data_IF_701495361738
#
_entry.id   IF_701495361738
#
_cell.length_a   1.000
_cell.length_b   1.000
_cell.length_c   1.000
_cell.angle_alpha   90.00
_cell.angle_beta   90.00
_cell.angle_gamma   90.00
#
_symmetry.space_group_name_H-M   'P 1'
#
loop_
_entity.id
_entity.type
_entity.pdbx_description
1 polymer ?
#
# COMPACT_ATOMS: atom_id res chain seq x y z
N UNK A 1 -8.68 -15.63 28.94
CA UNK A 1 -7.94 -16.68 28.15
C UNK A 1 -8.04 -16.32 26.59
N UNK A 2 -7.31 -15.45 25.98
CA UNK A 2 -7.21 -15.06 24.10
C UNK A 2 -7.62 -16.42 23.48
N UNK A 3 -8.42 -15.99 22.81
CA UNK A 3 -8.99 -17.02 21.99
C UNK A 3 -7.41 -17.48 21.19
N UNK A 4 -7.13 -19.10 20.94
CA UNK A 4 -6.15 -18.96 19.71
C UNK A 4 -6.10 -18.78 18.48
N UNK A 5 -6.65 -17.99 18.11
CA UNK A 5 -6.93 -16.76 16.76
C UNK A 5 -6.25 -15.33 17.09
N UNK A 6 -7.11 -14.75 18.11
CA UNK A 6 -7.28 -13.94 18.91
C UNK A 6 -5.34 -13.62 19.43
N UNK A 7 -5.17 -14.34 20.01
CA UNK A 7 -2.92 -14.63 20.12
C UNK A 7 -2.22 -14.77 18.90
N UNK A 8 -2.94 -15.58 17.78
CA UNK A 8 -2.55 -15.28 16.53
C UNK A 8 -2.44 -13.97 15.81
N UNK A 9 -3.29 -13.22 15.55
CA UNK A 9 -3.68 -12.35 15.64
C UNK A 9 -2.90 -11.44 16.18
N UNK A 10 -2.70 -11.11 17.55
CA UNK A 10 -1.82 -10.24 18.15
C UNK A 10 -0.19 -10.33 18.08
N UNK A 11 0.28 -11.70 17.32
CA UNK A 11 1.15 -11.92 17.33
C UNK A 11 1.79 -11.46 15.45
N UNK A 12 0.83 -11.92 15.06
CA UNK A 12 0.98 -11.24 13.30
C UNK A 12 1.21 -10.14 13.47
N UNK A 13 0.81 -8.78 14.47
CA UNK A 13 0.60 -7.48 14.51
C UNK A 13 2.02 -6.69 14.62
N UNK A 14 3.49 -7.75 15.98
CA UNK A 14 4.39 -7.50 15.93
C UNK A 14 5.43 -7.80 14.53
N UNK A 15 5.16 -8.88 13.83
CA UNK A 15 6.04 -9.26 13.07
C UNK A 15 5.65 -8.69 11.61
N UNK A 16 6.73 -7.93 11.08
CA UNK A 16 6.87 -7.29 9.96
C UNK A 16 6.42 -8.11 8.55
N UNK A 17 6.94 -8.98 8.51
CA UNK A 17 7.34 -10.09 7.48
C UNK A 17 6.13 -10.62 7.19
N UNK A 18 4.90 -10.86 8.50
CA UNK A 18 3.50 -11.70 8.48
C UNK A 18 2.54 -10.52 7.73
N UNK A 19 2.93 -9.26 8.56
CA UNK A 19 2.12 -8.24 8.37
C UNK A 19 2.21 -7.82 6.67
N UNK A 20 3.59 -7.90 6.36
CA UNK A 20 3.35 -7.90 4.64
C UNK A 20 2.39 -8.66 3.71
N UNK A 21 2.53 -9.83 3.98
CA UNK A 21 1.85 -10.94 3.46
C UNK A 21 0.49 -11.26 3.94
N UNK A 22 0.37 -11.05 5.16
CA UNK A 22 -1.46 -10.46 5.11
C UNK A 22 -2.07 -9.60 4.41
N UNK A 23 -1.38 -8.41 4.58
CA UNK A 23 -1.87 -7.58 3.66
C UNK A 23 -1.99 -7.29 2.27
N UNK A 24 -1.26 -8.08 1.67
CA UNK A 24 -1.05 -8.80 0.11
C UNK A 24 -2.21 -10.14 0.06
N UNK A 25 -2.33 -10.89 1.30
CA UNK A 25 -3.75 -11.58 1.17
C UNK A 25 -4.78 -10.73 1.63
N UNK A 26 -5.20 -10.05 2.23
CA UNK A 26 -6.57 -9.05 2.12
C UNK A 26 -7.07 -8.48 0.97
N UNK A 27 -5.40 -7.76 0.76
CA UNK A 27 -6.10 -6.97 -1.06
C UNK A 27 -6.47 -7.92 -2.08
N UNK A 28 -5.49 -9.02 -2.30
CA UNK A 28 -5.90 -10.28 -3.03
C UNK A 28 -7.31 -10.69 -3.03
N UNK A 29 -7.88 -10.98 -1.70
CA UNK A 29 -8.93 -11.18 -1.54
C UNK A 29 -10.24 -10.20 -2.45
N UNK A 30 -10.16 -8.97 -1.57
CA UNK A 30 -10.84 -8.26 -2.38
C UNK A 30 -11.32 -7.76 -4.06
N UNK A 31 -9.56 -7.94 -4.28
CA UNK A 31 -10.01 -7.54 -6.03
C UNK A 31 -10.12 -8.78 -6.73
N UNK A 32 -10.14 -10.02 -6.33
CA UNK A 32 -10.95 -10.67 -6.87
C UNK A 32 -12.41 -10.85 -6.67
N UNK A 33 -13.23 -10.26 -6.02
CA UNK A 33 -14.48 -9.96 -6.01
C UNK A 33 -14.96 -8.59 -5.94
N UNK A 34 -13.50 -7.82 -6.81
CA UNK A 34 -14.15 -6.97 -7.16
C UNK A 34 -14.36 -7.13 -8.77
N UNK A 35 -15.18 -5.78 -9.90
CA UNK A 35 -15.08 -5.60 -11.15
C UNK A 35 -13.59 -5.06 -11.81
N UNK A 36 -12.23 -5.24 -10.82
CA UNK A 36 -11.38 -5.15 -11.66
C UNK A 36 -11.11 -5.59 -12.03
N UNK A 37 -9.92 -5.35 -13.31
CA UNK A 37 -9.19 -5.73 -13.98
C UNK A 37 -7.24 -5.84 -13.48
N UNK A 38 -7.10 -7.13 -12.54
CA UNK A 38 -6.00 -6.69 -12.24
C UNK A 38 -5.08 -7.47 -12.75
N UNK A 39 -3.62 -7.46 -12.17
CA UNK A 39 -2.31 -8.33 -11.92
C UNK A 39 -1.34 -8.04 -11.07
N UNK A 40 -1.14 -9.65 -10.21
CA UNK A 40 -0.80 -9.80 -9.13
C UNK A 40 0.76 -9.26 -9.32
N UNK A 41 1.79 -8.65 -8.56
CA UNK A 41 3.16 -9.11 -9.78
C UNK A 41 4.14 -9.46 -8.44
N UNK A 42 4.27 -11.16 -8.78
CA UNK A 42 4.98 -12.00 -8.24
C UNK A 42 6.52 -11.55 -7.79
N UNK A 43 6.10 -11.96 -6.42
CA UNK A 43 7.45 -11.74 -5.87
C UNK A 43 8.81 -12.85 -5.77
N UNK A 44 9.81 -12.57 -6.97
CA UNK A 44 11.20 -13.18 -6.89
C UNK A 44 12.39 -12.58 -7.22
N UNK A 45 12.82 -13.08 -6.57
CA UNK A 45 14.36 -12.55 -6.74
C UNK A 45 15.44 -12.54 -8.10
N UNK A 46 14.74 -12.96 -9.02
CA UNK A 46 14.82 -12.63 -10.22
C UNK A 46 14.16 -11.23 -11.00
N UNK A 47 12.56 -10.92 -10.77
CA UNK A 47 11.78 -10.21 -11.74
C UNK A 47 11.83 -9.00 -11.66
N UNK A 48 13.08 -8.50 -11.03
CA UNK A 48 12.81 -7.33 -11.18
C UNK A 48 14.23 -6.76 -12.49
N UNK A 49 13.71 -6.72 -13.77
CA UNK A 49 14.18 -5.83 -14.55
C UNK A 49 15.54 -5.00 -14.24
N UNK A 50 16.68 -5.21 -14.53
CA UNK A 50 17.52 -4.32 -14.22
C UNK A 50 17.37 -2.93 -14.73
N UNK A 51 17.08 -2.57 -15.18
CA UNK A 51 16.07 -1.19 -15.47
C UNK A 51 15.37 -0.70 -14.20
N UNK A 52 14.05 -1.56 -13.32
CA UNK A 52 13.84 -1.12 -12.38
C UNK A 52 15.12 -1.35 -11.10
N UNK A 53 15.86 -1.74 -10.54
CA UNK A 53 17.12 -1.62 -9.88
C UNK A 53 17.86 -0.42 -10.09
N UNK A 54 17.97 -0.18 -11.06
CA UNK A 54 18.88 1.14 -11.43
C UNK A 54 18.00 2.26 -11.30
N UNK A 55 16.95 2.37 -11.02
CA UNK A 55 16.27 3.89 -10.43
C UNK A 55 15.61 3.73 -9.67
N UNK A 56 15.73 2.47 -8.65
CA UNK A 56 15.75 2.53 -6.65
C UNK A 56 14.11 2.23 -6.70
N UNK A 57 13.76 1.95 -7.74
CA UNK A 57 11.99 1.61 -8.00
C UNK A 57 11.69 0.45 -6.91
N UNK A 58 10.66 0.71 -6.36
CA UNK A 58 10.23 -0.45 -5.61
C UNK A 58 9.19 -0.98 -6.57
N UNK A 59 9.07 -2.14 -5.89
CA UNK A 59 8.25 -3.85 -6.71
C UNK A 59 6.48 -3.10 -6.08
N UNK A 60 5.86 -2.68 -6.87
CA UNK A 60 4.28 -2.55 -6.08
C UNK A 60 3.60 -4.50 -6.00
N UNK A 61 2.76 -4.55 -5.28
CA UNK A 61 1.83 -6.02 -5.35
C UNK A 61 0.78 -5.95 -6.54
N UNK A 62 0.14 -4.89 -6.75
CA UNK A 62 -1.28 -5.18 -7.74
C UNK A 62 -1.18 -4.09 -8.68
N UNK A 63 -0.98 -4.67 -9.96
CA UNK A 63 -1.19 -2.92 -10.84
C UNK A 63 -2.70 -3.24 -11.53
N UNK A 64 -3.54 -2.32 -11.67
CA UNK A 64 -4.64 -2.32 -11.88
C UNK A 64 -5.02 -1.86 -12.88
N UNK A 65 -6.08 -2.10 -14.42
CA UNK A 65 -6.03 -1.74 -15.59
C UNK A 65 -7.41 -0.47 -15.26
N UNK A 66 -7.29 1.08 -15.30
CA UNK A 66 -8.69 1.33 -14.75
C UNK A 66 -9.17 1.98 -16.18
N UNK A 67 -8.49 1.86 -17.28
CA UNK A 67 -9.02 2.27 -18.52
C UNK A 67 -8.02 1.90 -19.51
N UNK A 68 -8.18 1.77 -20.80
CA UNK A 68 -7.23 1.27 -22.21
C UNK A 68 -5.81 2.46 -21.94
N UNK A 69 -5.83 3.40 -21.13
CA UNK A 69 -4.58 4.39 -21.02
C UNK A 69 -3.92 4.55 -19.56
N UNK A 70 -4.73 4.09 -18.67
CA UNK A 70 -4.99 4.42 -17.12
C UNK A 70 -4.16 3.45 -16.66
N UNK A 71 -3.59 3.07 -15.72
CA UNK A 71 -2.95 2.37 -14.51
C UNK A 71 -2.72 2.55 -13.25
N UNK A 72 -3.45 2.17 -12.16
CA UNK A 72 -2.97 1.95 -10.69
C UNK A 72 -2.13 0.83 -10.38
N UNK A 73 -0.89 1.46 -9.67
CA UNK A 73 -0.02 0.34 -9.09
C UNK A 73 -0.69 0.93 -8.00
N UNK A 74 -0.82 -0.39 -7.23
CA UNK A 74 -1.74 -1.13 -6.06
C UNK A 74 -0.43 -1.17 -4.93
N UNK A 75 -0.54 -0.96 -3.51
CA UNK A 75 0.77 -1.70 -2.95
C UNK A 75 -0.45 -1.70 -1.45
N UNK A 76 -0.36 -2.72 -0.90
CA UNK A 76 -0.82 -3.59 0.09
C UNK A 76 -0.32 -2.95 1.40
N UNK A 77 -1.21 -2.47 2.41
CA UNK A 77 -0.20 -1.73 4.09
C UNK A 77 -1.09 -2.29 4.72
N UNK A 78 -0.70 -3.13 5.73
CA UNK A 78 -1.12 -3.68 6.98
C UNK A 78 -0.18 -3.29 7.93
N UNK A 79 -1.04 -1.93 8.24
CA UNK A 79 -0.03 -0.96 8.97
C UNK A 79 -0.78 -0.12 10.34
N UNK A 80 -0.55 -0.07 11.61
CA UNK A 80 -0.99 0.89 12.74
C UNK A 80 -1.54 1.95 11.82
N UNK A 81 -2.99 2.42 11.96
CA UNK A 81 -3.29 3.84 11.80
C UNK A 81 -4.04 4.52 13.10
N UNK A 82 -3.16 4.40 14.08
CA UNK A 82 -3.31 5.19 15.47
C UNK A 82 -5.02 5.59 15.57
N UNK A 83 -5.86 4.24 15.24
CA UNK A 83 -6.99 3.76 16.11
C UNK A 83 -8.20 4.91 15.04
N UNK A 84 -7.11 4.30 13.37
CA UNK A 84 -8.08 5.01 12.21
C UNK A 84 -8.05 6.31 11.70
N UNK A 85 -7.30 7.01 12.50
CA UNK A 85 -7.09 8.11 12.05
C UNK A 85 -6.06 8.58 11.41
N UNK A 86 -4.76 8.43 11.04
CA UNK A 86 -3.80 8.77 10.27
C UNK A 86 -3.14 7.72 9.61
N UNK A 87 -2.15 7.43 8.46
CA UNK A 87 -1.43 7.04 8.12
C UNK A 87 -0.04 7.45 7.74
N UNK A 88 1.31 6.54 8.33
CA UNK A 88 2.58 7.31 8.20
C UNK A 88 3.60 6.37 7.31
N UNK A 89 4.45 6.99 6.55
CA UNK A 89 5.10 5.98 5.74
C UNK A 89 6.34 6.89 6.03
N UNK A 90 7.47 6.60 5.80
CA UNK A 90 9.20 7.29 6.19
C UNK A 90 9.02 7.98 4.96
N UNK A 91 10.08 8.87 4.86
CA UNK A 91 10.50 9.70 3.56
C UNK A 91 10.74 8.93 2.54
N UNK A 92 11.67 7.97 3.40
CA UNK A 92 12.28 6.86 2.29
C UNK A 92 11.78 6.06 1.53
N UNK A 93 10.68 5.84 2.36
CA UNK A 93 9.40 4.72 1.83
C UNK A 93 8.74 5.66 0.38
N UNK A 94 8.50 6.62 0.89
CA UNK A 94 7.43 7.45 0.24
C UNK A 94 8.35 7.82 -1.01
N UNK A 95 9.86 7.90 -1.05
CA UNK A 95 10.53 8.47 -2.25
C UNK A 95 10.78 7.31 -2.73
N UNK A 96 10.60 6.34 -2.65
CA UNK A 96 10.78 5.01 -3.59
C UNK A 96 9.15 5.14 -4.11
N UNK A 97 8.46 5.01 -3.72
CA UNK A 97 7.10 4.91 -5.02
C UNK A 97 7.10 6.25 -5.81
N UNK A 98 7.41 7.57 -5.09
CA UNK A 98 7.76 8.73 -6.18
C UNK A 98 8.63 8.24 -7.40
N UNK A 99 9.76 7.93 -7.39
CA UNK A 99 10.81 7.21 -8.27
C UNK A 99 9.79 6.14 -8.85
N UNK A 100 9.10 5.17 -8.84
CA UNK A 100 8.19 4.37 -9.57
C UNK A 100 7.96 4.92 -10.35
N UNK A 101 6.95 5.97 -10.00
CA UNK A 101 5.74 6.79 -10.41
C UNK A 101 6.38 7.50 -12.04
N UNK A 102 7.60 7.61 -11.33
CA UNK A 102 8.20 9.12 -12.61
C UNK A 102 8.59 7.92 -13.33
N UNK A 103 9.53 6.48 -13.07
CA UNK A 103 9.88 5.25 -13.75
C UNK A 103 8.75 4.83 -15.18
N UNK A 104 7.72 5.07 -14.20
CA UNK A 104 6.78 4.55 -15.41
C UNK A 104 5.92 5.38 -15.92
N UNK A 105 5.98 6.89 -15.38
CA UNK A 105 5.49 8.09 -16.63
C UNK A 105 6.36 8.30 -17.63
N UNK A 106 7.99 7.88 -17.35
CA UNK A 106 8.68 8.30 -18.38
C UNK A 106 8.70 7.00 -19.17
N UNK A 107 8.75 5.97 -18.94
CA UNK A 107 9.14 4.67 -19.78
C UNK A 107 7.49 4.40 -20.71
N UNK A 108 6.16 4.85 -20.33
CA UNK A 108 5.39 4.97 -20.92
C UNK A 108 4.53 5.75 -21.21
N UNK A 109 5.02 7.10 -22.16
CA UNK A 109 4.69 8.48 -22.26
C UNK A 109 3.23 8.49 -23.08
N UNK A 110 2.56 7.55 -23.31
CA UNK A 110 1.32 7.70 -23.86
C UNK A 110 -0.06 6.97 -22.35
N UNK A 111 0.84 6.45 -21.45
CA UNK A 111 -0.16 6.27 -20.23
C UNK A 111 0.26 6.84 -18.86
N UNK A 112 -1.43 6.99 -17.90
CA UNK A 112 -1.10 7.58 -16.85
C UNK A 112 -1.43 6.75 -16.13
N UNK A 113 -0.20 7.00 -14.93
CA UNK A 113 -0.05 6.08 -13.94
C UNK A 113 -0.45 6.93 -12.51
N UNK A 114 -0.93 5.93 -11.41
CA UNK A 114 -1.16 6.44 -10.50
C UNK A 114 -0.54 5.72 -9.04
N UNK A 115 0.19 5.91 -8.08
CA UNK A 115 0.01 5.15 -6.71
C UNK A 115 -0.73 4.96 -5.47
N UNK A 116 -1.35 4.33 -5.24
CA UNK A 116 -2.43 4.03 -4.61
C UNK A 116 -2.17 2.79 -3.16
N UNK A 117 -2.12 3.39 -2.09
CA UNK A 117 -2.27 2.29 -0.88
C UNK A 117 -3.53 1.97 -0.54
N UNK A 118 -3.76 0.70 -0.62
CA UNK A 118 -4.86 -0.46 0.19
C UNK A 118 -4.25 -0.43 1.58
N UNK A 119 -5.07 0.73 2.60
CA UNK A 119 -4.67 0.43 3.99
C UNK A 119 -5.33 -0.20 4.33
N UNK A 120 -4.87 -0.68 5.10
CA UNK A 120 -5.48 -2.13 6.54
C UNK A 120 -5.16 -1.85 7.21
N UNK A 121 -5.97 -0.84 7.96
CA UNK A 121 -6.11 -1.05 9.72
C UNK A 121 -5.53 -2.36 10.11
N UNK A 122 -4.48 -2.43 11.26
CA UNK A 122 -4.10 -3.37 12.08
C UNK A 122 -4.80 -3.37 13.62
N UNK A 123 -5.88 -2.33 13.44
CA UNK A 123 -7.06 -1.72 14.69
C UNK A 123 -8.14 -2.97 13.75
N UNK A 124 -8.71 -2.66 12.91
CA UNK A 124 -9.49 -2.93 12.13
C UNK A 124 -8.85 -4.97 11.87
N UNK A 125 -7.87 -5.84 11.72
CA UNK A 125 -7.62 -7.01 11.79
C UNK A 125 -7.80 -7.81 10.31
N UNK A 126 -7.83 -6.26 9.13
CA UNK A 126 -7.91 -6.79 7.68
C UNK A 126 -9.64 -6.57 7.42
N UNK A 127 -10.19 -6.81 8.28
CA UNK A 127 -12.10 -6.62 8.26
C UNK A 127 -12.19 -5.14 7.14
N UNK A 128 -11.47 -4.51 7.33
CA UNK A 128 -11.82 -2.77 6.65
C UNK A 128 -10.30 -2.11 6.39
N UNK A 129 -10.59 -1.53 5.39
CA UNK A 129 -9.62 -0.99 4.80
C UNK A 129 -9.95 0.57 3.79
N UNK A 130 -9.26 1.61 3.56
CA UNK A 130 -9.14 2.34 2.81
C UNK A 130 -8.30 2.73 2.02
N UNK A 131 -8.22 3.63 1.01
CA UNK A 131 -7.45 4.04 -0.32
C UNK A 131 -6.43 5.27 -0.31
N UNK A 132 -5.60 5.13 -0.04
CA UNK A 132 -4.70 6.55 0.18
C UNK A 132 -4.27 6.75 -1.05
N UNK A 133 -3.94 7.64 -1.59
CA UNK A 133 -3.31 8.03 -3.33
C UNK A 133 -1.82 8.47 -2.32
N UNK A 134 -0.85 8.63 -3.13
CA UNK A 134 0.69 8.86 -2.96
C UNK A 134 0.47 10.37 -2.77
N UNK A 135 -0.16 11.53 -3.25
CA UNK A 135 0.01 13.05 -3.69
C UNK A 135 -0.55 13.22 -2.15
N UNK A 136 -1.43 12.60 -1.56
CA UNK A 136 -1.80 13.06 0.11
C UNK A 136 -0.73 13.60 0.76
N UNK A 137 0.15 12.62 1.37
CA UNK A 137 1.76 12.84 1.35
C UNK A 137 2.54 14.40 1.22
N UNK A 138 2.18 14.56 0.19
CA UNK A 138 2.50 16.54 -0.61
C UNK A 138 1.57 17.42 0.67
N UNK A 139 0.72 17.23 1.18
CA UNK A 139 -0.36 17.72 2.17
C UNK A 139 0.24 16.91 3.57
N UNK A 140 1.03 15.97 3.51
CA UNK A 140 1.26 15.66 4.97
C UNK A 140 2.09 16.23 6.20
N UNK A 141 1.76 16.04 7.14
CA UNK A 141 2.53 16.55 8.59
C UNK A 141 4.34 15.97 8.40
N UNK A 142 4.98 16.41 8.60
CA UNK A 142 6.22 16.11 9.08
C UNK A 142 5.96 15.21 10.23
N UNK A 143 6.97 14.49 10.91
CA UNK A 143 7.00 13.34 12.08
C UNK A 143 7.98 12.85 12.11
N UNK A 144 8.46 11.60 13.04
CA UNK A 144 8.97 10.72 13.14
C UNK A 144 8.24 8.99 12.77
N UNK A 145 8.82 8.20 12.36
CA UNK A 145 8.28 6.62 12.64
C UNK A 145 9.45 5.58 12.50
N UNK A 146 9.69 5.49 13.98
CA UNK A 146 10.89 4.15 14.50
C UNK A 146 12.46 5.32 14.36
N UNK A 147 12.50 6.77 15.03
CA UNK A 147 13.32 7.39 14.62
C UNK A 147 13.55 7.61 13.32
N UNK A 148 13.05 7.52 12.34
CA UNK A 148 13.19 8.10 11.13
C UNK A 148 12.17 9.34 10.42
N UNK A 149 12.90 9.78 9.39
CA UNK A 149 11.65 11.47 8.93
C UNK A 149 10.54 10.50 8.78
N UNK A 150 9.52 10.69 8.16
CA UNK A 150 8.69 10.34 7.74
C UNK A 150 7.48 11.25 7.93
N UNK A 151 6.75 11.18 6.72
CA UNK A 151 5.09 11.79 6.72
C UNK A 151 4.19 11.15 6.97
N UNK A 152 2.98 12.19 8.13
CA UNK A 152 1.83 11.43 8.39
C UNK A 152 0.97 11.87 7.49
N UNK A 153 -0.40 11.20 6.90
CA UNK A 153 -1.60 11.76 6.55
C UNK A 153 -2.67 11.51 7.17
N UNK A 154 -3.65 12.51 7.24
CA UNK A 154 -4.99 12.33 8.14
C UNK A 154 -6.26 11.32 7.09
N UNK A 155 -6.55 10.05 8.09
CA UNK A 155 -7.32 9.12 7.73
C UNK A 155 -8.64 9.97 8.09
N UNK A 156 -8.94 11.18 8.90
CA UNK A 156 -10.29 11.76 9.01
C UNK A 156 -11.27 12.49 7.83
N UNK A 157 -12.44 12.22 8.40
CA UNK A 157 -13.24 12.94 6.94
C UNK A 157 -13.34 11.98 5.70
N UNK A 158 -13.44 10.69 5.93
CA UNK A 158 -13.61 9.93 4.71
C UNK A 158 -14.43 8.97 4.47
N UNK A 159 -15.60 8.70 5.76
CA UNK A 159 -16.27 8.13 5.97
C UNK A 159 -16.93 6.95 4.73
N UNK A 160 -16.54 7.49 3.40
CA UNK A 160 -17.56 6.85 2.60
C UNK A 160 -16.43 5.97 1.49
N UNK A 161 -14.92 6.24 1.76
CA UNK A 161 -13.51 5.40 1.62
C UNK A 161 -13.48 4.65 2.21
N UNK A 162 -14.23 4.16 3.13
CA UNK A 162 -14.25 2.45 4.09
C UNK A 162 -14.86 1.77 3.23
N UNK A 163 -13.72 0.44 3.19
CA UNK A 163 -14.69 -0.92 2.66
C UNK A 163 -14.40 -2.00 3.41
N UNK A 164 -15.56 -2.93 3.30
CA UNK A 164 -15.41 -4.13 3.73
C UNK A 164 -14.24 -5.12 2.92
N UNK A 165 -13.43 -6.09 3.48
CA UNK A 165 -12.37 -6.87 3.10
C UNK A 165 -13.04 -8.44 2.68
#
# INVERSE_FOLDING_TARGET
>A
MLDLDEMRRALRKQYSITAGQDGENYASKWLEKSNWKFECVEQGTNALSANLKSYGGKRPDFIIEADDSSYIILDAKYHSTDGCTSFTLTDCEIGKYRALQQFLKNAYSDCTFEVVFMVFPKEKNGDEFTFVSLDEFDKGECTTLASKDATKISLLNRDDLWFKS
#
